data_IF_365531973798
#
_entry.id   IF_365531973798
#
_cell.length_a   1.000
_cell.length_b   1.000
_cell.length_c   1.000
_cell.angle_alpha   90.00
_cell.angle_beta   90.00
_cell.angle_gamma   90.00
#
_symmetry.space_group_name_H-M   'P 1'
#
loop_
_entity.id
_entity.type
_entity.pdbx_description
1 polymer ?
#
# COMPACT_ATOMS: atom_id res chain seq x y z
N UNK A 1 14.90 9.51 4.90
CA UNK A 1 14.66 9.78 2.87
C UNK A 1 13.41 9.00 3.04
N UNK A 2 12.38 9.67 3.02
CA UNK A 2 10.52 9.57 2.46
C UNK A 2 10.91 8.58 1.05
N UNK A 3 10.67 7.66 1.22
CA UNK A 3 10.50 6.50 -0.01
C UNK A 3 8.61 6.90 -0.48
N UNK A 4 9.05 7.34 -2.02
CA UNK A 4 7.84 7.61 -2.39
C UNK A 4 7.20 6.69 -3.57
N UNK A 5 6.29 6.18 -3.25
CA UNK A 5 5.58 5.28 -4.11
C UNK A 5 4.65 5.76 -4.92
N UNK A 6 5.05 5.54 -6.23
CA UNK A 6 3.85 6.27 -7.64
C UNK A 6 2.87 5.30 -8.27
N UNK A 7 2.15 4.98 -7.47
CA UNK A 7 1.27 3.76 -7.88
C UNK A 7 0.50 4.67 -8.32
N UNK A 8 -0.83 3.79 -9.78
CA UNK A 8 -1.60 3.94 -10.41
C UNK A 8 -3.11 4.56 -9.92
N UNK A 9 -3.68 5.30 -9.65
CA UNK A 9 -5.03 4.95 -9.23
C UNK A 9 -6.02 4.69 -9.68
N UNK A 10 -7.36 3.86 -9.10
CA UNK A 10 -8.42 2.75 -9.18
C UNK A 10 -8.69 3.02 -10.57
N UNK A 11 -8.33 2.17 -11.84
CA UNK A 11 -8.88 2.04 -12.83
C UNK A 11 -10.29 2.08 -12.92
N UNK A 12 -10.76 3.03 -13.87
CA UNK A 12 -12.65 3.31 -14.28
C UNK A 12 -13.18 2.11 -14.93
N UNK A 13 -12.25 0.63 -15.06
CA UNK A 13 -12.27 -0.24 -16.47
C UNK A 13 -11.64 -1.01 -15.46
N UNK A 14 -12.78 -2.55 -15.28
CA UNK A 14 -12.23 -4.03 -15.62
C UNK A 14 -10.74 -4.46 -16.63
N UNK A 15 -9.24 -4.66 -15.75
CA UNK A 15 -8.02 -5.00 -16.85
C UNK A 15 -8.80 -6.17 -17.92
N UNK A 16 -9.62 -6.94 -17.22
CA UNK A 16 -9.63 -8.57 -18.40
C UNK A 16 -10.89 -8.11 -19.07
N UNK A 17 -12.04 -7.24 -18.97
CA UNK A 17 -13.06 -7.02 -19.71
C UNK A 17 -13.57 -5.90 -20.66
N UNK A 18 -12.85 -4.99 -20.11
CA UNK A 18 -12.62 -3.25 -20.51
C UNK A 18 -13.58 -2.77 -20.01
N UNK A 19 -14.51 -3.45 -19.79
CA UNK A 19 -15.80 -3.02 -19.06
C UNK A 19 -15.83 -1.72 -17.69
N UNK A 20 -16.39 -0.31 -17.88
CA UNK A 20 -16.77 0.44 -16.89
C UNK A 20 -17.25 -0.17 -15.67
N UNK A 21 -16.40 -0.38 -14.28
CA UNK A 21 -17.12 -0.25 -13.34
C UNK A 21 -18.23 0.05 -13.30
N UNK A 22 -19.09 -0.11 -12.01
CA UNK A 22 -20.68 0.51 -11.95
C UNK A 22 -20.24 0.37 -9.75
N UNK A 23 -21.35 1.63 -9.87
CA UNK A 23 -21.13 1.83 -8.26
C UNK A 23 -21.62 0.52 -7.58
N UNK A 24 -20.63 0.27 -6.30
CA UNK A 24 -20.91 -0.84 -5.67
C UNK A 24 -20.47 -2.24 -6.17
N UNK A 25 -19.66 -2.52 -7.10
CA UNK A 25 -19.52 -3.31 -8.02
C UNK A 25 -17.86 -4.01 -7.00
N UNK A 26 -17.36 -5.38 -6.82
CA UNK A 26 -16.50 -5.89 -5.90
C UNK A 26 -15.67 -5.94 -7.23
N UNK A 27 -14.48 -4.62 -6.74
CA UNK A 27 -13.62 -4.78 -7.66
C UNK A 27 -11.99 -4.90 -7.02
N UNK A 28 -11.32 -6.39 -7.46
CA UNK A 28 -9.79 -6.40 -7.03
C UNK A 28 -8.76 -6.36 -7.51
N UNK A 29 -8.14 -5.29 -6.68
CA UNK A 29 -6.82 -4.77 -7.14
C UNK A 29 -6.09 -5.43 -6.80
N UNK A 30 -4.82 -5.59 -7.71
CA UNK A 30 -3.29 -6.43 -7.68
C UNK A 30 -2.21 -4.89 -8.05
N UNK A 31 -1.20 -4.77 -7.10
CA UNK A 31 0.14 -4.73 -7.48
C UNK A 31 0.97 -6.03 -7.93
N UNK A 32 1.23 -5.63 -8.67
CA UNK A 32 2.19 -6.49 -9.52
C UNK A 32 3.58 -6.00 -9.84
N UNK A 33 4.57 -6.83 -8.87
CA UNK A 33 6.34 -6.50 -10.09
C UNK A 33 6.21 -7.16 -11.44
N UNK A 34 6.92 -6.37 -12.41
CA UNK A 34 7.02 -6.29 -13.50
C UNK A 34 8.19 -7.39 -13.30
N UNK A 35 8.28 -9.18 -14.06
CA UNK A 35 9.66 -10.22 -13.90
C UNK A 35 10.57 -9.34 -14.06
N UNK A 36 10.63 -8.46 -15.33
CA UNK A 36 11.44 -7.76 -16.36
C UNK A 36 11.77 -6.13 -15.72
N UNK A 37 13.00 -6.30 -15.56
CA UNK A 37 13.42 -4.55 -14.62
C UNK A 37 12.83 -3.87 -15.41
N UNK A 38 12.39 -2.85 -15.53
CA UNK A 38 11.21 -1.93 -15.71
C UNK A 38 12.74 -0.97 -16.61
N UNK A 39 12.56 -0.06 -17.72
CA UNK A 39 13.43 0.32 -18.50
C UNK A 39 13.46 1.30 -17.85
N UNK A 40 14.96 2.54 -17.32
CA UNK A 40 14.82 3.59 -16.62
C UNK A 40 13.92 4.38 -16.87
N UNK A 41 13.16 5.04 -15.17
CA UNK A 41 11.90 5.55 -15.15
C UNK A 41 10.89 5.01 -14.88
N UNK A 42 10.46 3.69 -15.62
CA UNK A 42 9.20 3.12 -15.64
C UNK A 42 8.79 2.45 -14.17
N UNK A 43 7.38 2.34 -13.95
CA UNK A 43 7.40 2.07 -12.19
C UNK A 43 7.52 0.53 -12.34
N UNK A 44 8.36 0.49 -10.99
CA UNK A 44 8.28 -0.55 -10.32
C UNK A 44 7.25 -2.02 -9.96
N UNK A 45 5.90 -1.07 -9.40
CA UNK A 45 4.99 -1.83 -9.08
C UNK A 45 3.91 -1.35 -9.86
N UNK A 46 3.05 -2.43 -11.17
CA UNK A 46 1.91 -1.82 -12.04
C UNK A 46 0.54 -2.46 -10.75
N UNK A 47 -0.45 -1.65 -11.42
CA UNK A 47 -1.79 -1.67 -10.90
C UNK A 47 -2.58 -2.47 -11.55
N UNK A 48 -3.54 -3.42 -11.45
CA UNK A 48 -4.54 -3.76 -12.23
C UNK A 48 -5.53 -3.68 -11.23
N UNK A 49 -6.82 -3.48 -11.52
CA UNK A 49 -8.23 -3.78 -11.40
C UNK A 49 -8.89 -4.24 -12.29
N UNK A 50 -9.68 -5.54 -11.22
CA UNK A 50 -10.01 -6.54 -11.99
C UNK A 50 -11.78 -6.53 -11.55
N UNK A 51 -12.50 -7.11 -12.27
CA UNK A 51 -14.32 -7.25 -11.59
C UNK A 51 -14.17 -8.53 -10.66
N UNK A 52 -14.45 -8.64 -9.24
CA UNK A 52 -14.19 -10.02 -8.91
C UNK A 52 -14.61 -11.69 -9.25
N UNK A 53 -15.96 -11.11 -9.97
CA UNK A 53 -16.73 -11.87 -11.25
C UNK A 53 -15.92 -12.30 -12.32
N UNK A 54 -14.71 -12.01 -12.67
CA UNK A 54 -13.85 -12.03 -13.68
C UNK A 54 -12.28 -12.23 -13.07
N UNK A 55 -12.42 -12.41 -11.93
CA UNK A 55 -11.00 -13.02 -11.66
C UNK A 55 -10.71 -14.56 -12.63
N UNK A 56 -11.46 -15.06 -12.47
CA UNK A 56 -10.64 -16.48 -13.28
C UNK A 56 -10.41 -15.71 -14.49
N UNK A 57 -10.18 -14.55 -15.42
CA UNK A 57 -10.19 -14.49 -16.23
C UNK A 57 -8.56 -13.63 -16.34
N UNK A 58 -8.20 -13.08 -14.61
CA UNK A 58 -7.16 -12.50 -14.62
C UNK A 58 -5.45 -13.60 -14.75
N UNK A 59 -4.67 -13.23 -15.27
CA UNK A 59 -3.28 -13.56 -15.15
C UNK A 59 -2.83 -12.63 -15.02
N UNK A 60 -1.93 -12.45 -13.48
CA UNK A 60 -0.50 -11.78 -13.45
C UNK A 60 0.50 -11.75 -14.15
N UNK A 61 0.98 -10.55 -14.35
CA UNK A 61 1.94 -10.69 -15.79
C UNK A 61 3.39 -10.72 -14.42
N UNK A 62 3.51 -11.02 -13.15
CA UNK A 62 4.56 -10.96 -12.32
C UNK A 62 4.23 -11.83 -11.13
N UNK A 63 4.99 -11.84 -10.47
CA UNK A 63 4.82 -11.44 -9.00
C UNK A 63 3.86 -10.65 -8.03
N UNK A 64 2.63 -11.07 -7.46
CA UNK A 64 1.72 -9.90 -7.21
C UNK A 64 2.30 -9.66 -5.93
N UNK A 65 2.65 -8.83 -5.32
CA UNK A 65 2.77 -7.91 -4.22
C UNK A 65 1.86 -8.07 -3.23
N UNK A 66 0.76 -7.56 -3.73
CA UNK A 66 -0.33 -7.10 -2.75
C UNK A 66 -1.79 -7.16 -3.68
N UNK A 67 -2.87 -7.59 -2.82
CA UNK A 67 -3.92 -7.99 -3.11
C UNK A 67 -5.33 -7.31 -2.42
N UNK A 68 -5.95 -6.71 -2.90
CA UNK A 68 -7.43 -6.15 -2.05
C UNK A 68 -8.87 -6.13 -2.62
N UNK A 69 -9.61 -6.61 -2.07
CA UNK A 69 -11.15 -6.08 -2.69
C UNK A 69 -11.57 -4.59 -2.13
N UNK A 70 -12.21 -3.94 -2.76
CA UNK A 70 -12.87 -2.74 -2.84
C UNK A 70 -14.18 -2.18 -3.64
N UNK A 71 -15.53 -2.34 -2.99
CA UNK A 71 -16.70 -1.54 -3.53
C UNK A 71 -15.92 -0.08 -4.76
N UNK A 72 -16.24 -0.40 -6.00
CA UNK A 72 -16.06 0.49 -6.90
C UNK A 72 -17.31 1.81 -6.73
N UNK A 73 -16.62 3.17 -5.96
CA UNK A 73 -17.18 4.32 -5.90
C UNK A 73 -16.90 5.57 -6.83
N UNK A 74 -18.14 5.42 -7.95
CA UNK A 74 -17.42 6.66 -8.93
C UNK A 74 -17.39 7.98 -8.06
N UNK A 75 -16.24 8.65 -8.46
CA UNK A 75 -15.60 9.74 -7.75
C UNK A 75 -16.73 10.74 -7.89
N UNK A 76 -17.11 11.47 -7.26
CA UNK A 76 -17.92 12.58 -7.26
C UNK A 76 -17.18 13.90 -7.48
N UNK A 77 -17.84 14.94 -8.32
CA UNK A 77 -17.38 15.98 -8.62
C UNK A 77 -16.25 17.01 -7.46
N UNK A 78 -16.17 17.06 -6.89
CA UNK A 78 -15.76 17.47 -5.55
C UNK A 78 -14.90 16.61 -4.65
N UNK A 79 -14.61 15.43 -5.37
CA UNK A 79 -13.12 14.81 -4.59
C UNK A 79 -11.76 15.10 -4.86
N UNK A 80 -10.81 15.90 -3.75
CA UNK A 80 -9.47 16.23 -4.50
C UNK A 80 -8.80 15.53 -4.91
N UNK A 81 -8.58 15.72 -6.55
CA UNK A 81 -7.62 14.74 -7.32
C UNK A 81 -6.13 14.84 -6.30
N UNK A 82 -5.86 15.97 -5.68
CA UNK A 82 -4.21 15.60 -5.14
C UNK A 82 -4.68 14.26 -4.12
N UNK A 83 -5.64 13.74 -3.83
CA UNK A 83 -5.49 12.28 -3.28
C UNK A 83 -5.26 11.51 -4.42
N UNK A 84 -5.22 11.28 -5.44
CA UNK A 84 -5.36 10.34 -6.85
C UNK A 84 -3.65 10.28 -7.00
N UNK A 85 -3.15 11.14 -6.59
CA UNK A 85 -1.87 11.07 -7.53
C UNK A 85 -0.67 10.73 -6.18
N UNK A 86 -0.69 10.02 -5.20
CA UNK A 86 0.39 9.34 -4.80
C UNK A 86 0.16 8.35 -3.83
N UNK A 87 -0.10 6.88 -4.37
CA UNK A 87 -0.44 5.75 -3.01
C UNK A 87 0.56 5.45 -2.34
N UNK A 88 0.81 6.63 -1.40
CA UNK A 88 1.21 5.85 0.10
C UNK A 88 0.53 5.20 1.15
N UNK A 89 1.64 4.42 2.21
CA UNK A 89 0.70 3.81 3.03
C UNK A 89 -0.37 4.77 3.47
N UNK A 90 -0.32 5.67 4.10
CA UNK A 90 -1.39 6.79 3.97
C UNK A 90 -2.64 6.54 3.11
N UNK A 91 -2.98 6.63 2.14
CA UNK A 91 -3.65 7.08 0.65
C UNK A 91 -4.38 5.25 0.57
N UNK A 92 -3.53 4.28 0.30
CA UNK A 92 -4.12 2.92 1.24
C UNK A 92 -4.69 2.97 2.18
N UNK A 93 -4.36 2.65 3.08
CA UNK A 93 -5.06 2.96 4.19
C UNK A 93 -5.96 3.32 4.24
N UNK A 94 -6.31 4.92 3.45
CA UNK A 94 -7.73 5.53 3.62
C UNK A 94 -8.65 4.80 2.77
N UNK A 95 -8.35 4.25 1.55
CA UNK A 95 -8.90 3.56 0.91
C UNK A 95 -9.70 1.92 1.74
N UNK A 96 -8.71 1.28 2.24
CA UNK A 96 -9.03 0.34 2.96
C UNK A 96 -10.03 0.28 4.23
N UNK A 97 -9.81 1.20 5.03
CA UNK A 97 -9.92 1.78 5.98
C UNK A 97 -11.89 2.56 5.76
N UNK A 98 -11.84 2.70 4.63
CA UNK A 98 -13.32 3.51 4.54
C UNK A 98 -14.54 2.17 4.77
N UNK A 99 -15.40 2.69 5.38
CA UNK A 99 -16.55 1.73 6.52
C UNK A 99 -17.20 1.19 5.46
N UNK A 100 -17.38 1.57 3.93
CA UNK A 100 -18.32 1.02 3.08
C UNK A 100 -16.87 -0.65 2.81
N UNK A 101 -15.89 0.05 2.07
CA UNK A 101 -14.86 -1.18 2.54
C UNK A 101 -14.74 -2.32 3.14
N UNK A 102 -14.45 -1.40 4.39
CA UNK A 102 -14.62 -2.42 5.81
C UNK A 102 -15.47 -3.27 6.36
N UNK A 103 -16.76 -2.82 5.91
CA UNK A 103 -17.74 -3.39 6.33
C UNK A 103 -18.33 -4.96 5.50
N UNK A 104 -17.35 -4.70 4.28
CA UNK A 104 -17.44 -5.75 3.77
C UNK A 104 -16.18 -6.54 3.08
N UNK A 105 -15.54 -6.18 3.83
CA UNK A 105 -14.10 -6.67 4.03
C UNK A 105 -13.39 -8.16 4.61
N UNK A 106 -12.80 -8.84 3.65
CA UNK A 106 -12.17 -10.08 3.83
C UNK A 106 -11.18 -10.35 5.28
N UNK A 107 -10.71 -10.68 5.64
CA UNK A 107 -9.84 -11.18 6.64
C UNK A 107 -8.48 -10.72 6.07
N UNK A 108 -8.43 -10.81 5.19
CA UNK A 108 -6.83 -10.67 4.31
C UNK A 108 -6.95 -8.99 4.24
N UNK A 109 -7.88 -8.03 4.34
CA UNK A 109 -8.20 -7.00 4.01
C UNK A 109 -8.15 -6.18 5.82
N UNK A 110 -8.61 -6.53 6.32
CA UNK A 110 -8.74 -6.08 7.33
C UNK A 110 -7.77 -6.16 8.24
N UNK A 111 -6.58 -7.37 8.57
CA UNK A 111 -5.45 -7.14 8.36
C UNK A 111 -4.44 -6.29 8.27
N UNK A 112 -5.05 -6.03 6.83
CA UNK A 112 -3.65 -5.06 6.37
C UNK A 112 -3.74 -3.64 6.51
N UNK A 113 -5.20 -3.13 6.93
CA UNK A 113 -5.75 -2.43 7.69
C UNK A 113 -5.04 -1.69 9.10
N UNK A 114 -5.30 -2.93 9.30
CA UNK A 114 -4.21 -2.77 11.08
C UNK A 114 -3.02 -2.84 11.04
N UNK A 115 -1.94 -3.25 10.25
CA UNK A 115 -0.87 -3.17 9.73
C UNK A 115 -0.14 -1.50 9.19
N UNK A 116 -1.07 -1.22 8.24
CA UNK A 116 -0.92 0.09 7.91
C UNK A 116 -1.45 0.90 8.84
N UNK A 117 -2.25 0.70 9.92
CA UNK A 117 -2.69 1.39 10.85
C UNK A 117 -1.55 1.69 11.87
N UNK A 118 -0.47 0.71 12.63
CA UNK A 118 0.53 0.99 13.56
C UNK A 118 1.41 1.23 12.68
N UNK A 119 1.93 1.40 11.22
CA UNK A 119 3.10 1.82 10.80
C UNK A 119 2.43 3.47 10.71
N UNK A 120 1.33 3.62 10.35
CA UNK A 120 0.98 5.12 10.46
C UNK A 120 0.98 5.63 11.86
N UNK A 121 0.60 4.91 12.68
CA UNK A 121 0.95 5.43 14.21
C UNK A 121 2.32 6.00 14.72
N UNK A 122 3.20 4.64 14.23
CA UNK A 122 4.83 5.06 13.97
C UNK A 122 5.32 6.49 13.53
N UNK A 123 4.89 6.50 12.62
CA UNK A 123 5.21 7.99 11.60
C UNK A 123 3.86 9.58 12.10
N UNK A 124 3.22 8.85 13.17
CA UNK A 124 2.14 10.14 13.35
C UNK A 124 1.73 10.41 12.93
N UNK A 125 1.07 9.86 12.02
CA UNK A 125 0.10 10.00 10.40
C UNK A 125 -1.31 9.82 11.06
N UNK A 126 -1.22 8.39 11.92
CA UNK A 126 -2.79 8.27 12.86
C UNK A 126 -2.09 8.39 14.26
N UNK A 127 -3.56 8.71 14.90
CA UNK A 127 -3.19 8.88 16.39
C UNK A 127 -4.18 8.04 17.05
N UNK A 128 -4.20 6.94 18.41
CA UNK A 128 -4.66 6.13 18.95
C UNK A 128 -6.14 7.10 19.36
N UNK A 129 -6.72 6.87 19.73
CA UNK A 129 -8.08 7.82 20.46
C UNK A 129 -8.26 6.51 21.65
N UNK A 130 -8.23 5.12 21.35
CA UNK A 130 -8.75 4.11 22.23
C UNK A 130 -9.24 3.18 21.51
N UNK A 131 -10.76 2.45 22.50
CA UNK A 131 -10.82 1.24 21.54
C UNK A 131 -12.90 1.39 22.08
N UNK A 132 -13.18 0.73 20.79
CA UNK A 132 -14.67 0.69 20.89
C UNK A 132 -14.96 -0.72 20.87
N UNK A 133 -16.60 -1.10 21.54
CA UNK A 133 -16.72 -2.66 21.30
C UNK A 133 -15.90 -3.00 22.32
N UNK A 134 -15.71 -3.12 23.93
CA UNK A 134 -15.07 -3.65 24.79
C UNK A 134 -13.39 -4.21 24.64
N UNK A 135 -12.80 -3.50 23.04
CA UNK A 135 -11.62 -3.74 22.83
C UNK A 135 -11.79 -4.42 21.36
N UNK A 136 -12.77 -4.85 20.69
CA UNK A 136 -12.79 -5.50 19.70
C UNK A 136 -12.89 -4.14 18.57
N UNK A 137 -12.45 -3.22 18.66
CA UNK A 137 -12.47 -2.14 17.39
C UNK A 137 -11.03 -1.53 17.68
N UNK A 138 -10.41 -0.81 17.30
CA UNK A 138 -9.15 0.15 17.65
C UNK A 138 -9.56 1.73 16.80
N UNK A 139 -10.34 2.65 17.51
CA UNK A 139 -9.95 3.36 16.70
C UNK A 139 -8.82 4.74 16.42
N UNK A 140 -8.63 4.90 15.14
CA UNK A 140 -7.63 5.76 14.90
C UNK A 140 -7.84 7.01 14.25
N UNK A 141 -7.36 8.33 15.05
CA UNK A 141 -8.10 10.05 14.27
C UNK A 141 -6.32 10.04 13.19
N UNK A 142 -6.93 10.29 11.89
CA UNK A 142 -6.19 10.85 11.34
C UNK A 142 -5.87 12.53 11.35
N UNK A 143 -4.50 12.50 11.48
CA UNK A 143 -3.75 13.37 12.23
C UNK A 143 -4.25 15.02 11.24
N UNK A 144 -4.43 14.80 9.66
CA UNK A 144 -4.34 15.54 8.83
C UNK A 144 -6.03 16.40 8.93
N UNK A 145 -6.71 15.46 8.55
CA UNK A 145 -8.10 15.32 8.27
C UNK A 145 -9.31 15.22 9.31
N UNK A 146 -8.43 14.69 10.82
CA UNK A 146 -9.45 14.73 11.78
C UNK A 146 -10.56 13.43 11.56
N UNK A 147 -10.70 12.91 10.57
CA UNK A 147 -11.58 11.75 10.52
C UNK A 147 -11.26 10.40 11.24
N UNK A 148 -12.01 10.22 12.50
CA UNK A 148 -12.27 8.93 12.96
C UNK A 148 -12.05 7.40 11.92
N UNK A 149 -11.39 6.47 12.14
CA UNK A 149 -11.77 5.31 11.37
C UNK A 149 -11.49 4.06 13.06
N UNK A 150 -12.61 3.33 12.94
CA UNK A 150 -12.77 2.54 13.24
C UNK A 150 -12.52 0.96 12.26
N UNK A 151 -11.45 0.34 13.35
CA UNK A 151 -10.82 -0.63 12.65
C UNK A 151 -11.03 -1.74 13.50
N UNK A 152 -11.95 -3.17 12.97
CA UNK A 152 -11.65 -4.55 13.55
C UNK A 152 -10.46 -4.92 14.47
N UNK A 153 -10.48 -4.94 15.38
CA UNK A 153 -8.85 -5.44 16.09
C UNK A 153 -8.78 -6.97 16.09
N UNK A 154 -7.61 -7.24 14.87
CA UNK A 154 -7.06 -8.64 14.97
C UNK A 154 -6.61 -9.10 16.05
N UNK A 155 -6.87 -10.31 17.19
CA UNK A 155 -6.51 -10.37 18.00
C UNK A 155 -5.01 -11.51 17.56
N UNK A 156 -4.79 -11.88 16.43
CA UNK A 156 -3.91 -12.95 16.20
C UNK A 156 -2.89 -12.06 15.01
N UNK A 157 -1.85 -11.53 15.62
CA UNK A 157 -0.80 -10.99 14.92
C UNK A 157 0.38 -11.98 14.79
N UNK A 158 0.26 -13.07 14.56
CA UNK A 158 1.26 -13.91 14.36
C UNK A 158 2.69 -13.61 14.21
N UNK A 159 4.09 -13.69 14.65
CA UNK A 159 5.12 -13.55 13.76
C UNK A 159 5.07 -14.42 12.62
N UNK A 160 4.93 -15.37 11.73
CA UNK A 160 4.97 -15.45 10.58
C UNK A 160 4.35 -14.42 9.30
N UNK A 161 2.96 -13.84 9.98
CA UNK A 161 2.24 -13.38 9.61
C UNK A 161 2.69 -11.63 9.47
N UNK A 162 3.43 -11.12 10.47
CA UNK A 162 4.62 -9.87 10.39
C UNK A 162 5.52 -10.26 8.79
N UNK A 163 5.71 -11.66 8.92
CA UNK A 163 7.36 -11.75 7.77
C UNK A 163 6.24 -11.72 6.57
N UNK A 164 5.59 -12.61 6.45
CA UNK A 164 4.35 -12.62 4.95
C UNK A 164 4.08 -10.90 4.57
N UNK A 165 3.23 -10.06 5.66
CA UNK A 165 3.08 -8.69 5.78
C UNK A 165 4.48 -7.81 5.22
N UNK A 166 5.47 -8.08 6.04
CA UNK A 166 6.99 -7.26 5.83
C UNK A 166 6.92 -7.43 4.21
N UNK A 167 7.10 -8.89 3.64
CA UNK A 167 7.50 -8.95 2.85
C UNK A 167 6.79 -8.19 1.08
N UNK A 168 5.33 -8.51 1.78
CA UNK A 168 4.40 -7.50 0.92
C UNK A 168 4.43 -5.65 1.25
N UNK A 169 4.98 -5.66 2.18
CA UNK A 169 5.36 -4.12 2.53
C UNK A 169 6.67 -3.85 1.88
N UNK A 170 7.60 -4.61 2.00
CA UNK A 170 9.02 -4.38 1.47
C UNK A 170 8.67 -4.59 -0.32
N UNK A 171 7.88 -5.61 -0.32
CA UNK A 171 7.60 -5.21 -2.13
C UNK A 171 6.91 -4.41 -2.74
N UNK A 172 6.37 -3.38 -1.96
CA UNK A 172 5.46 -2.22 -2.17
C UNK A 172 6.78 -1.45 -1.72
N UNK A 173 7.04 -1.33 -0.61
CA UNK A 173 8.24 0.05 -0.26
C UNK A 173 9.32 0.09 -0.92
N UNK A 174 10.11 -0.72 -1.53
CA UNK A 174 11.45 -0.93 -2.13
C UNK A 174 12.17 -1.66 -0.82
N UNK A 175 12.26 -2.74 -0.55
CA UNK A 175 13.44 -3.16 0.56
C UNK A 175 14.80 -1.91 -0.12
N UNK A 176 14.95 -1.05 0.87
CA UNK A 176 15.94 -0.39 0.96
C UNK A 176 16.99 -1.13 0.86
N UNK A 177 18.12 -1.92 0.09
CA UNK A 177 18.87 -2.93 0.23
C UNK A 177 20.18 -1.71 0.37
N UNK A 178 20.09 -0.98 1.53
CA UNK A 178 21.69 -0.20 2.43
C UNK A 178 21.82 -1.52 2.86
N UNK A 179 23.16 -1.45 2.93
CA UNK A 179 24.01 -1.68 3.43
C UNK A 179 24.96 -3.00 2.80
N UNK A 180 25.87 -2.67 1.97
CA UNK A 180 27.35 -2.86 2.11
C UNK A 180 28.17 -1.74 2.10
N UNK A 181 28.46 -1.10 3.54
CA UNK A 181 29.35 -0.17 3.47
C UNK A 181 30.68 -1.17 3.53
N UNK A 182 31.76 -0.54 3.05
CA UNK A 182 33.07 -1.07 3.03
C UNK A 182 33.79 -0.18 2.65
N UNK A 183 33.93 1.05 3.61
CA UNK A 183 34.92 1.56 3.89
C UNK A 183 36.36 1.75 3.45
N UNK A 184 37.00 1.46 3.24
CA UNK A 184 38.32 2.02 2.96
C UNK A 184 38.88 2.64 2.37
N UNK A 185 39.27 3.87 2.75
CA UNK A 185 39.69 4.80 2.54
C UNK A 185 41.83 4.66 2.70
N UNK A 186 42.18 5.39 1.35
CA UNK A 186 43.15 5.01 1.37
C UNK A 186 44.29 6.23 0.57
N UNK A 187 43.64 7.39 1.09
CA UNK A 187 45.05 8.70 -0.02
C UNK A 187 46.09 8.41 0.71
N UNK A 188 47.34 8.34 -0.30
CA UNK A 188 48.47 8.40 0.01
C UNK A 188 48.89 10.53 -0.57
N UNK A 189 49.81 10.47 0.31
CA UNK A 189 49.97 12.19 -0.08
C UNK A 189 50.53 12.33 -0.92
N UNK A 190 50.42 13.97 -1.30
CA UNK A 190 51.33 14.44 -2.52
C UNK A 190 52.24 15.08 -1.48
N UNK A 191 53.57 14.85 -1.48
CA UNK A 191 54.95 15.98 -1.35
C UNK A 191 55.83 16.02 -2.22
N UNK A 192 56.32 16.72 -2.75
CA UNK A 192 57.62 16.88 -3.91
C UNK A 192 59.19 16.77 -2.75
N UNK A 193 59.80 17.36 -4.30
CA UNK A 193 61.45 17.33 -3.52
C UNK A 193 62.56 16.65 -4.38
N UNK A 194 63.01 17.10 -5.52
CA UNK A 194 64.75 17.50 -5.86
C UNK A 194 65.60 16.12 -6.00
N UNK A 195 66.22 15.87 -6.92
CA UNK A 195 67.64 15.61 -7.11
C UNK A 195 67.76 16.03 -8.68
#
# INVERSE_FOLDING_TARGET
MAMELNLQPLAPVCFVSGRAFAEGERVASFLVRPETPPEPGAPEVVRYDVLESELGGFTAPGPVACRWVQLFKPRKQNENPERELKLTAESLFLTLADPATLGEADEETVRMVQVLALMLERKRVLRPKGSAAGGARSIYEHAKSKQLYEIPAVTDLNPEFFLSIQEQLAALVGGGRGGSDGSGAGVPPADGGAA
#
